data_IF_696511004650
#
_entry.id   IF_696511004650
#
_cell.length_a   1.000
_cell.length_b   1.000
_cell.length_c   1.000
_cell.angle_alpha   90.00
_cell.angle_beta   90.00
_cell.angle_gamma   90.00
#
_symmetry.space_group_name_H-M   'P 1'
#
loop_
_entity.id
_entity.type
_entity.pdbx_description
1 polymer ?
#
# COMPACT_ATOMS: atom_id res chain seq x y z
N UNK A 1 -90.82 -24.95 45.31
CA UNK A 1 -89.41 -25.23 45.74
C UNK A 1 -88.46 -25.43 45.21
N UNK A 2 -88.20 -24.22 43.80
CA UNK A 2 -87.05 -24.32 42.78
C UNK A 2 -86.36 -23.23 43.09
N UNK A 3 -86.72 -22.09 44.26
CA UNK A 3 -85.69 -20.80 44.10
C UNK A 3 -84.74 -21.15 45.37
N UNK A 4 -84.84 -21.68 46.42
CA UNK A 4 -83.57 -21.86 46.87
C UNK A 4 -82.74 -22.94 46.59
N UNK A 5 -82.49 -23.49 45.44
CA UNK A 5 -81.17 -24.12 44.66
C UNK A 5 -80.96 -23.57 43.89
N UNK A 6 -81.29 -22.68 42.83
CA UNK A 6 -81.20 -21.59 41.94
C UNK A 6 -79.80 -20.79 42.84
N UNK A 7 -80.38 -20.05 43.92
CA UNK A 7 -79.53 -19.16 44.25
C UNK A 7 -78.19 -19.82 45.18
N UNK A 8 -78.22 -20.71 45.53
CA UNK A 8 -77.27 -21.44 46.09
C UNK A 8 -76.18 -21.82 45.27
N UNK A 9 -76.16 -21.91 43.40
CA UNK A 9 -75.74 -22.02 42.87
C UNK A 9 -74.72 -20.99 42.27
N UNK A 10 -75.35 -20.01 41.97
CA UNK A 10 -75.31 -18.57 41.74
C UNK A 10 -74.28 -18.08 42.35
N UNK A 11 -74.11 -18.34 43.64
CA UNK A 11 -73.39 -17.97 44.80
C UNK A 11 -72.39 -18.55 44.83
N UNK A 12 -72.14 -19.95 44.74
CA UNK A 12 -70.80 -20.98 44.48
C UNK A 12 -69.81 -20.59 43.41
N UNK A 13 -70.69 -20.05 42.00
CA UNK A 13 -70.38 -19.34 41.05
C UNK A 13 -69.50 -18.43 40.91
N UNK A 14 -69.85 -17.25 42.00
CA UNK A 14 -69.24 -15.73 42.22
C UNK A 14 -68.27 -16.54 43.03
N UNK A 15 -67.90 -17.28 43.96
CA UNK A 15 -67.26 -17.39 45.00
C UNK A 15 -65.84 -18.16 44.58
N UNK A 16 -66.40 -19.43 43.28
CA UNK A 16 -64.97 -19.82 42.49
C UNK A 16 -64.42 -18.73 41.48
N UNK A 17 -65.58 -17.59 40.35
CA UNK A 17 -64.66 -16.84 39.85
C UNK A 17 -64.57 -16.00 40.64
N UNK A 18 -64.60 -15.76 42.32
CA UNK A 18 -63.58 -14.64 42.77
C UNK A 18 -62.26 -15.51 43.19
N UNK A 19 -62.16 -16.88 43.35
CA UNK A 19 -60.84 -17.65 43.78
C UNK A 19 -59.84 -17.49 42.32
N UNK A 20 -60.60 -17.69 40.81
CA UNK A 20 -60.05 -17.80 40.23
C UNK A 20 -59.27 -16.41 39.57
N UNK A 21 -59.87 -15.51 39.58
CA UNK A 21 -59.95 -14.11 39.92
C UNK A 21 -58.25 -13.37 40.83
N UNK A 22 -58.78 -14.02 42.08
CA UNK A 22 -57.75 -14.07 42.90
C UNK A 22 -56.09 -14.79 42.86
N UNK A 23 -55.63 -15.55 41.56
CA UNK A 23 -55.10 -16.67 41.35
C UNK A 23 -54.09 -16.03 40.14
N UNK A 24 -55.10 -15.27 39.17
CA UNK A 24 -54.90 -15.13 37.96
C UNK A 24 -53.85 -13.92 37.81
N UNK A 25 -54.81 -12.92 38.53
CA UNK A 25 -53.95 -11.35 38.90
C UNK A 25 -52.18 -11.56 39.20
N UNK A 26 -52.60 -12.43 40.43
CA UNK A 26 -50.74 -13.09 40.94
C UNK A 26 -49.87 -13.34 39.63
N UNK A 27 -50.09 -14.27 38.74
CA UNK A 27 -50.29 -14.74 37.70
C UNK A 27 -49.32 -14.59 37.00
N UNK A 28 -50.63 -13.35 35.97
CA UNK A 28 -50.02 -12.41 35.17
C UNK A 28 -49.30 -11.23 35.98
N UNK A 29 -48.98 -10.39 37.14
CA UNK A 29 -47.85 -10.22 37.63
C UNK A 29 -46.72 -10.47 37.50
N UNK A 30 -46.48 -11.83 37.63
CA UNK A 30 -45.08 -12.68 37.81
C UNK A 30 -44.95 -12.64 36.19
N UNK A 31 -45.94 -13.25 35.26
CA UNK A 31 -45.30 -13.51 34.19
C UNK A 31 -45.04 -11.39 33.34
N UNK A 32 -45.89 -10.55 34.03
CA UNK A 32 -44.79 -9.21 33.77
C UNK A 32 -44.04 -9.28 34.07
N UNK A 33 -43.11 -9.44 35.32
CA UNK A 33 -42.26 -9.35 36.12
C UNK A 33 -41.17 -9.83 35.26
N UNK A 34 -41.18 -10.91 35.12
CA UNK A 34 -40.58 -11.90 34.53
C UNK A 34 -40.10 -11.60 32.98
N UNK A 35 -41.18 -11.11 32.18
CA UNK A 35 -41.04 -10.52 30.70
C UNK A 35 -40.15 -9.26 30.40
N UNK A 36 -40.55 -8.66 31.65
CA UNK A 36 -39.73 -6.99 31.61
C UNK A 36 -38.12 -7.10 32.32
N UNK A 37 -38.00 -8.29 33.09
CA UNK A 37 -36.43 -9.02 33.58
C UNK A 37 -36.07 -9.61 32.78
N UNK A 38 -36.42 -10.28 31.81
CA UNK A 38 -36.18 -10.88 30.17
C UNK A 38 -35.51 -9.57 28.86
N UNK A 39 -36.66 -8.82 28.75
CA UNK A 39 -36.44 -7.61 27.88
C UNK A 39 -35.26 -6.80 28.50
N UNK A 40 -35.57 -6.35 30.34
CA UNK A 40 -33.67 -5.53 30.26
C UNK A 40 -32.47 -6.48 30.18
N UNK A 41 -32.54 -7.94 30.37
CA UNK A 41 -30.97 -9.01 30.24
C UNK A 41 -30.71 -8.48 28.79
N UNK A 42 -32.19 -8.03 27.88
CA UNK A 42 -31.15 -8.94 26.75
C UNK A 42 -30.91 -7.02 26.22
N UNK A 43 -31.33 -6.07 26.41
CA UNK A 43 -31.17 -4.69 26.39
C UNK A 43 -29.81 -4.83 26.91
N UNK A 44 -29.24 -5.08 28.41
CA UNK A 44 -28.23 -4.80 28.96
C UNK A 44 -27.24 -5.70 27.93
N UNK A 45 -27.78 -7.01 27.57
CA UNK A 45 -26.19 -8.07 27.19
C UNK A 45 -25.82 -7.15 25.13
N UNK A 46 -26.94 -6.48 25.00
CA UNK A 46 -26.70 -5.76 23.33
C UNK A 46 -26.19 -4.62 23.95
N UNK A 47 -26.46 -3.56 25.00
CA UNK A 47 -25.07 -2.67 25.26
C UNK A 47 -23.90 -2.98 25.79
N UNK A 48 -23.91 -4.25 26.59
CA UNK A 48 -22.51 -4.20 26.49
C UNK A 48 -21.96 -4.50 25.25
N UNK A 49 -22.41 -5.54 24.48
CA UNK A 49 -21.93 -5.85 23.29
C UNK A 49 -21.19 -4.67 22.18
N UNK A 50 -22.22 -3.55 22.52
CA UNK A 50 -21.70 -2.17 21.38
C UNK A 50 -21.34 -1.95 22.53
N UNK A 51 -20.67 -1.74 23.72
CA UNK A 51 -19.77 -1.22 24.28
C UNK A 51 -18.44 -1.51 24.52
N UNK A 52 -18.62 -2.85 24.26
CA UNK A 52 -17.23 -3.49 23.73
C UNK A 52 -16.73 -3.51 22.38
N UNK A 53 -17.53 -3.15 21.54
CA UNK A 53 -17.62 -3.09 19.98
C UNK A 53 -16.79 -1.51 19.83
N UNK A 54 -17.42 -0.42 20.47
CA UNK A 54 -16.93 0.51 21.24
C UNK A 54 -15.52 0.81 21.70
N UNK A 55 -14.92 0.28 22.30
CA UNK A 55 -14.21 -0.07 22.89
C UNK A 55 -12.90 -0.46 22.38
N UNK A 56 -13.13 -2.02 21.64
CA UNK A 56 -12.06 -1.84 20.32
C UNK A 56 -11.68 -1.44 19.25
N UNK A 57 -12.99 -0.76 18.78
CA UNK A 57 -12.95 0.47 17.79
C UNK A 57 -11.90 1.94 18.21
N UNK A 58 -11.91 2.15 19.23
CA UNK A 58 -11.06 2.85 19.79
C UNK A 58 -9.83 2.51 20.35
N UNK A 59 -9.60 1.77 21.00
CA UNK A 59 -8.40 0.75 21.53
C UNK A 59 -7.77 0.36 19.39
N UNK A 60 -7.97 0.34 18.67
CA UNK A 60 -7.32 0.39 17.22
C UNK A 60 -7.17 1.74 16.73
N UNK A 61 -7.50 2.56 17.25
CA UNK A 61 -7.52 4.17 16.61
C UNK A 61 -6.45 4.51 17.70
N UNK A 62 -6.39 4.51 18.59
CA UNK A 62 -5.24 4.62 20.12
C UNK A 62 -3.84 4.40 19.11
N UNK A 63 -4.28 2.97 18.78
CA UNK A 63 -2.96 2.26 18.56
C UNK A 63 -1.97 2.95 16.96
N UNK A 64 -3.25 3.46 15.58
CA UNK A 64 -3.24 4.23 15.16
C UNK A 64 -2.59 5.41 15.27
N UNK A 65 -3.04 6.01 15.82
CA UNK A 65 -2.79 7.50 16.41
C UNK A 65 -0.95 7.70 16.49
N UNK A 66 -1.43 6.76 17.60
CA UNK A 66 0.47 6.60 18.52
C UNK A 66 1.42 6.06 17.45
N UNK A 67 1.37 5.16 16.77
CA UNK A 67 2.14 4.82 15.85
C UNK A 67 2.33 5.95 14.57
N UNK A 68 1.09 6.44 14.53
CA UNK A 68 1.28 7.72 13.60
C UNK A 68 2.39 8.73 14.35
N UNK A 69 1.71 9.22 15.52
CA UNK A 69 2.78 10.45 16.35
C UNK A 69 4.02 9.95 16.25
N UNK A 70 4.02 8.60 16.56
CA UNK A 70 6.08 8.33 16.65
C UNK A 70 6.58 8.14 15.38
N UNK A 71 6.00 7.84 14.10
CA UNK A 71 6.60 7.92 13.45
C UNK A 71 6.95 9.72 12.45
N UNK A 72 6.18 10.67 13.40
CA UNK A 72 6.32 12.21 12.70
C UNK A 72 7.17 12.43 13.44
N UNK A 73 7.41 11.70 14.92
CA UNK A 73 8.33 12.54 15.83
C UNK A 73 9.78 12.04 15.26
N UNK A 74 9.64 10.75 14.70
CA UNK A 74 11.12 10.40 14.33
C UNK A 74 11.13 11.19 12.73
N UNK A 75 10.37 11.39 11.89
CA UNK A 75 10.65 12.46 10.65
C UNK A 75 11.32 13.73 10.61
N UNK A 76 10.52 14.72 12.09
CA UNK A 76 10.75 15.62 12.51
C UNK A 76 12.40 15.48 12.86
N UNK A 77 12.72 15.08 13.97
CA UNK A 77 13.88 14.65 14.20
C UNK A 77 15.21 13.92 13.16
N UNK A 78 14.77 13.46 12.36
CA UNK A 78 15.64 13.09 11.36
C UNK A 78 15.53 14.58 10.32
N UNK A 79 14.93 15.16 9.93
CA UNK A 79 15.04 16.80 9.31
C UNK A 79 15.66 17.33 10.45
N UNK A 80 15.71 17.65 11.55
CA UNK A 80 16.90 18.92 13.05
C UNK A 80 17.59 18.46 12.62
N UNK A 81 17.82 16.93 12.81
CA UNK A 81 19.22 16.01 12.73
C UNK A 81 20.19 16.43 11.13
N UNK A 82 19.38 16.25 10.28
CA UNK A 82 20.16 16.35 8.65
C UNK A 82 20.22 17.71 8.70
N UNK A 83 19.43 19.07 9.20
CA UNK A 83 19.89 20.25 8.74
C UNK A 83 20.64 20.61 9.92
N UNK A 84 20.94 20.40 10.60
CA UNK A 84 22.31 20.71 11.55
C UNK A 84 23.64 20.02 11.26
N UNK A 85 23.76 18.80 10.51
CA UNK A 85 24.13 18.41 9.71
C UNK A 85 25.18 18.80 8.43
N UNK A 86 24.33 19.24 7.47
CA UNK A 86 24.23 20.22 6.65
C UNK A 86 24.74 21.10 7.06
N UNK A 87 25.24 21.91 7.73
CA UNK A 87 25.39 23.30 7.97
C UNK A 87 26.66 23.16 8.74
N UNK A 88 27.19 22.25 9.84
CA UNK A 88 27.97 21.99 9.85
C UNK A 88 29.69 22.10 8.90
N UNK A 89 30.49 22.36 9.39
CA UNK A 89 31.80 22.32 8.57
C UNK A 89 32.56 21.28 9.26
N UNK A 90 32.74 20.25 8.63
CA UNK A 90 32.88 18.64 8.49
C UNK A 90 33.92 18.24 6.84
N UNK A 91 34.70 17.29 7.09
CA UNK A 91 35.21 16.63 5.78
C UNK A 91 34.04 16.39 4.95
N UNK A 92 33.50 16.30 3.61
CA UNK A 92 32.43 16.10 2.91
C UNK A 92 32.13 14.51 3.21
N UNK A 93 33.36 13.76 2.96
CA UNK A 93 33.20 12.16 2.94
C UNK A 93 32.08 11.77 4.60
N UNK A 94 32.49 12.34 5.45
CA UNK A 94 32.64 12.23 7.00
C UNK A 94 30.80 12.33 6.87
N UNK A 95 30.61 13.62 6.73
CA UNK A 95 29.02 14.33 6.38
C UNK A 95 28.24 13.00 4.96
N UNK A 96 28.20 13.01 4.16
CA UNK A 96 27.71 12.16 3.24
C UNK A 96 27.51 10.32 3.57
N UNK A 97 28.14 10.18 4.67
CA UNK A 97 28.10 8.99 5.43
C UNK A 97 27.23 9.04 6.78
N UNK A 98 27.14 9.66 7.55
CA UNK A 98 26.46 10.22 9.01
C UNK A 98 25.33 10.30 8.24
N UNK A 99 24.97 11.46 6.70
CA UNK A 99 23.72 11.88 6.18
C UNK A 99 22.83 10.51 5.66
N UNK A 100 23.88 9.32 5.32
CA UNK A 100 23.23 8.15 4.62
C UNK A 100 22.77 7.44 5.91
N UNK A 101 23.43 7.31 6.69
CA UNK A 101 23.47 6.20 7.45
C UNK A 101 21.66 6.77 8.57
N UNK A 102 21.87 8.38 8.92
CA UNK A 102 20.20 8.64 9.26
C UNK A 102 19.37 8.62 8.46
N UNK A 103 19.46 8.76 7.10
CA UNK A 103 18.65 8.27 6.40
C UNK A 103 18.01 6.97 6.06
N UNK A 104 19.17 6.17 5.87
CA UNK A 104 18.27 4.94 6.29
C UNK A 104 17.60 3.94 6.96
N UNK A 105 18.28 4.77 8.70
CA UNK A 105 17.44 4.47 9.57
C UNK A 105 16.17 5.51 9.88
N UNK A 106 15.96 6.51 9.15
CA UNK A 106 15.10 7.18 9.22
C UNK A 106 13.90 5.95 8.57
N UNK A 107 14.36 5.85 7.36
CA UNK A 107 13.37 4.95 6.11
C UNK A 107 12.72 3.84 6.56
N UNK A 108 13.78 2.70 7.88
CA UNK A 108 13.82 1.75 8.03
C UNK A 108 12.15 2.12 8.95
N UNK A 109 12.29 3.08 9.91
CA UNK A 109 11.10 3.19 11.15
C UNK A 109 9.48 3.72 10.29
N UNK A 110 9.43 4.13 9.06
CA UNK A 110 8.67 5.02 8.01
C UNK A 110 7.48 3.76 7.77
N UNK A 111 6.53 4.05 7.52
CA UNK A 111 5.49 3.64 6.46
C UNK A 111 5.54 4.11 5.45
N UNK A 112 5.14 3.34 4.42
CA UNK A 112 4.71 3.27 3.04
C UNK A 112 4.61 5.27 3.10
N UNK A 113 3.54 5.67 3.42
CA UNK A 113 3.04 7.44 3.41
C UNK A 113 4.68 8.23 3.57
N UNK A 114 5.34 7.93 4.85
CA UNK A 114 5.86 8.85 5.00
C UNK A 114 7.51 8.72 4.53
N UNK A 115 7.51 7.25 3.97
CA UNK A 115 8.54 6.58 3.16
C UNK A 115 8.57 8.34 1.75
N UNK A 116 7.24 8.15 1.20
CA UNK A 116 7.49 8.64 -0.02
C UNK A 116 7.69 10.39 0.52
N UNK A 117 6.74 11.23 1.64
CA UNK A 117 7.59 12.23 1.74
C UNK A 117 8.37 12.17 2.05
N UNK A 118 9.66 11.96 2.90
CA UNK A 118 11.11 11.87 3.26
C UNK A 118 11.90 11.41 1.57
N UNK A 119 11.68 10.74 0.88
CA UNK A 119 12.36 10.39 -0.30
C UNK A 119 11.79 11.67 -0.86
N UNK A 120 10.37 12.59 -1.09
CA UNK A 120 10.25 13.65 -1.85
C UNK A 120 11.39 14.72 -1.61
N UNK A 121 11.02 15.55 -0.13
CA UNK A 121 11.89 16.24 0.21
C UNK A 121 13.41 15.97 0.00
N UNK A 122 13.63 14.83 0.05
CA UNK A 122 15.31 14.59 -0.60
C UNK A 122 15.50 14.86 -1.75
N UNK A 123 14.79 14.52 -3.13
CA UNK A 123 14.54 15.17 -4.23
C UNK A 123 14.59 16.58 -4.48
N UNK A 124 13.39 17.20 -3.77
CA UNK A 124 13.00 18.57 -3.94
C UNK A 124 14.03 19.47 -3.40
N UNK A 125 14.79 19.03 -2.66
CA UNK A 125 16.38 19.52 -1.68
C UNK A 125 17.54 19.20 -2.64
N UNK A 126 17.18 18.14 -3.88
CA UNK A 126 18.65 17.58 -4.51
C UNK A 126 19.89 16.77 -3.73
N UNK A 127 19.46 15.97 -2.21
CA UNK A 127 20.08 15.75 -1.65
C UNK A 127 19.98 14.36 -1.91
N UNK A 128 19.09 13.71 -3.24
CA UNK A 128 19.74 12.13 -3.83
C UNK A 128 19.88 11.82 -5.00
N UNK A 129 20.23 13.64 -6.14
CA UNK A 129 20.22 13.68 -7.15
C UNK A 129 21.37 13.60 -7.62
N UNK A 130 21.95 12.74 -8.52
CA UNK A 130 23.28 13.16 -9.05
C UNK A 130 23.49 13.95 -10.10
N UNK A 131 23.98 14.97 -9.50
CA UNK A 131 24.64 16.40 -10.91
C UNK A 131 26.29 15.90 -11.19
N UNK A 132 26.48 15.89 -13.05
CA UNK A 132 27.09 15.44 -13.40
C UNK A 132 28.82 16.27 -12.86
N UNK A 133 30.15 15.51 -12.08
CA UNK A 133 31.03 15.86 -11.55
C UNK A 133 30.97 16.22 -10.09
N UNK A 134 30.15 15.73 -9.76
CA UNK A 134 29.25 15.77 -8.13
C UNK A 134 29.26 14.82 -7.63
N UNK A 135 29.90 14.38 -5.93
CA UNK A 135 29.43 13.25 -5.23
C UNK A 135 27.85 13.44 -4.57
N UNK A 136 27.29 12.46 -5.02
CA UNK A 136 25.84 12.42 -4.27
C UNK A 136 26.28 12.55 -2.91
N UNK A 137 25.16 13.23 -2.19
CA UNK A 137 24.93 14.01 -0.76
C UNK A 137 24.81 12.39 -0.03
N UNK A 138 23.59 11.98 -0.34
CA UNK A 138 23.10 10.77 0.05
C UNK A 138 22.46 9.85 -0.82
N UNK A 139 23.44 9.03 -0.73
CA UNK A 139 23.02 7.48 -1.27
C UNK A 139 21.94 6.54 -0.82
N UNK A 140 21.47 5.72 -1.52
CA UNK A 140 20.16 5.28 -1.08
C UNK A 140 20.64 3.73 -1.50
N UNK A 141 21.23 3.63 -2.17
CA UNK A 141 21.67 1.91 -2.24
C UNK A 141 21.44 1.34 -1.14
N UNK A 142 21.48 -0.01 -1.33
CA UNK A 142 20.61 -1.18 -0.35
C UNK A 142 19.22 -0.51 0.68
N UNK A 143 18.84 0.61 0.56
CA UNK A 143 17.82 1.50 0.92
C UNK A 143 16.25 0.14 0.83
N UNK A 144 15.90 0.08 1.50
CA UNK A 144 14.41 -0.74 1.95
C UNK A 144 12.87 0.39 1.74
N UNK A 145 12.74 0.49 0.24
CA UNK A 145 12.09 1.57 -0.26
C UNK A 145 10.52 0.66 -0.56
N UNK A 146 9.75 -0.42 0.20
CA UNK A 146 9.23 -1.10 -0.04
C UNK A 146 7.79 -0.24 0.25
N UNK A 147 6.72 -0.54 -0.48
CA UNK A 147 5.51 0.51 -0.49
C UNK A 147 5.75 1.94 -0.64
N UNK A 148 6.88 2.31 -1.17
CA UNK A 148 7.16 3.87 -1.81
C UNK A 148 6.04 4.32 -2.53
N UNK A 149 5.18 5.35 -2.03
CA UNK A 149 4.31 5.87 -3.13
C UNK A 149 4.86 7.33 -3.89
N UNK A 150 5.53 7.72 -4.85
CA UNK A 150 5.99 8.60 -5.54
C UNK A 150 4.86 9.09 -6.50
N UNK A 151 4.09 8.56 -6.71
CA UNK A 151 2.73 8.81 -7.98
C UNK A 151 2.24 10.63 -8.07
N UNK A 152 1.65 10.39 -8.92
CA UNK A 152 1.39 11.85 -9.16
C UNK A 152 0.53 12.99 -8.45
N UNK A 153 -0.46 12.08 -7.39
CA UNK A 153 -0.72 12.81 -6.38
C UNK A 153 -0.06 13.34 -5.40
N UNK A 154 0.99 13.18 -4.97
CA UNK A 154 2.18 13.03 -4.02
C UNK A 154 3.27 13.95 -4.57
N UNK A 155 3.25 14.61 -5.66
CA UNK A 155 4.04 15.41 -6.01
C UNK A 155 3.43 16.60 -7.17
N UNK A 156 4.39 18.10 -6.71
CA UNK A 156 3.95 19.09 -7.36
C UNK A 156 4.46 19.11 -8.57
N UNK A 157 5.72 18.76 -8.93
CA UNK A 157 6.38 18.22 -10.09
C UNK A 157 6.16 16.72 -10.40
N UNK A 158 5.81 16.84 -11.80
CA UNK A 158 5.65 15.72 -12.37
C UNK A 158 6.68 14.96 -12.33
N UNK A 159 8.25 15.66 -12.99
CA UNK A 159 9.55 15.62 -13.22
C UNK A 159 10.25 15.34 -12.33
N UNK A 160 10.64 14.10 -12.37
CA UNK A 160 11.85 13.44 -11.64
C UNK A 160 13.29 13.47 -12.17
N UNK A 161 14.49 13.79 -11.56
CA UNK A 161 15.81 14.11 -12.78
C UNK A 161 16.90 13.47 -12.21
N UNK A 162 17.45 12.53 -12.91
CA UNK A 162 18.56 11.92 -12.22
C UNK A 162 19.00 11.75 -10.63
N UNK A 163 17.63 10.94 -10.33
CA UNK A 163 17.75 10.21 -9.38
C UNK A 163 18.18 8.68 -9.00
N UNK A 164 19.48 8.23 -8.23
CA UNK A 164 19.80 6.71 -8.04
C UNK A 164 19.41 6.24 -7.35
N UNK A 165 18.62 5.09 -7.71
CA UNK A 165 17.35 3.94 -6.91
C UNK A 165 18.60 2.39 -6.84
N UNK A 166 19.57 2.81 -7.26
CA UNK A 166 20.44 1.37 -7.38
C UNK A 166 20.69 0.52 -6.44
N UNK A 167 20.31 -0.65 -6.54
CA UNK A 167 20.42 -1.90 -5.50
C UNK A 167 19.16 -1.58 -4.48
N UNK A 168 18.22 -0.82 -4.67
CA UNK A 168 16.69 -0.46 -3.74
C UNK A 168 15.82 -1.73 -3.96
N UNK A 169 15.20 -2.12 -2.53
CA UNK A 169 13.82 -2.76 -2.95
C UNK A 169 12.68 -1.45 -2.97
N UNK A 170 11.92 -2.25 -4.11
CA UNK A 170 10.81 -1.28 -4.26
C UNK A 170 9.90 -2.42 -4.23
N UNK A 171 9.30 -2.96 -3.24
CA UNK A 171 8.21 -3.81 -3.49
C UNK A 171 7.08 -2.83 -3.38
N UNK A 172 6.15 -3.24 -4.09
CA UNK A 172 4.55 -2.78 -3.63
C UNK A 172 4.88 -0.83 -4.39
N UNK A 173 5.69 -0.39 -5.26
CA UNK A 173 5.98 0.88 -5.20
C UNK A 173 5.00 1.50 -6.03
N UNK A 174 4.87 2.66 -6.03
CA UNK A 174 4.01 3.60 -6.72
C UNK A 174 4.62 4.77 -7.99
N UNK A 175 4.67 4.76 -9.07
CA UNK A 175 6.01 5.70 -9.64
C UNK A 175 4.91 6.22 -11.18
N UNK A 176 3.55 5.54 -10.71
CA UNK A 176 2.58 6.24 -11.59
C UNK A 176 2.72 7.39 -12.09
N UNK A 177 2.41 7.71 -13.36
CA UNK A 177 2.59 9.26 -13.93
C UNK A 177 3.27 9.85 -14.27
N UNK A 178 4.70 9.46 -13.55
CA UNK A 178 5.54 10.62 -13.48
C UNK A 178 6.67 10.67 -15.10
N UNK A 179 7.51 11.27 -15.16
CA UNK A 179 8.78 11.58 -16.02
C UNK A 179 10.06 11.36 -15.11
N UNK A 180 10.20 10.36 -15.66
CA UNK A 180 11.59 9.47 -14.69
C UNK A 180 12.77 9.68 -16.04
N UNK A 181 13.52 11.04 -15.88
CA UNK A 181 14.37 11.67 -16.76
C UNK A 181 15.91 11.20 -15.96
N UNK A 182 16.52 10.45 -16.60
CA UNK A 182 18.32 9.72 -16.18
C UNK A 182 18.14 9.01 -14.87
N UNK A 183 17.03 8.42 -14.47
CA UNK A 183 16.58 7.83 -13.43
C UNK A 183 17.60 6.92 -13.40
N UNK A 184 18.19 5.89 -12.69
CA UNK A 184 19.12 4.43 -12.64
C UNK A 184 18.37 3.36 -11.37
N UNK A 185 17.81 2.20 -12.26
CA UNK A 185 17.11 1.12 -10.93
C UNK A 185 18.59 0.29 -10.97
N UNK A 186 19.81 0.22 -11.17
CA UNK A 186 20.37 -0.88 -11.56
C UNK A 186 20.95 -1.88 -10.47
N UNK A 187 20.75 -3.04 -10.48
CA UNK A 187 20.76 -4.26 -9.62
C UNK A 187 19.65 -3.70 -8.95
N UNK A 188 18.69 -3.24 -8.80
CA UNK A 188 17.17 -3.19 -7.36
C UNK A 188 16.49 -3.78 -7.69
N UNK A 189 15.24 -4.48 -6.87
CA UNK A 189 14.77 -5.21 -7.03
C UNK A 189 13.01 -4.55 -7.04
N UNK A 190 12.56 -5.18 -7.97
CA UNK A 190 11.21 -4.47 -7.83
C UNK A 190 9.81 -5.64 -7.99
N UNK A 191 8.64 -5.62 -6.92
CA UNK A 191 8.00 -6.34 -7.08
C UNK A 191 6.72 -5.75 -7.44
N UNK A 192 5.90 -6.42 -7.97
CA UNK A 192 4.28 -5.65 -7.84
C UNK A 192 4.19 -4.08 -7.83
N UNK A 193 5.22 -3.64 -8.02
CA UNK A 193 5.52 -1.71 -8.62
C UNK A 193 4.91 -1.74 -9.25
N UNK A 194 4.37 -0.17 -9.88
CA UNK A 194 3.38 0.66 -10.86
C UNK A 194 3.85 1.45 -11.38
N UNK A 195 4.87 1.48 -12.39
CA UNK A 195 5.50 2.57 -13.25
C UNK A 195 4.18 2.69 -14.49
N UNK A 196 2.79 2.49 -14.65
CA UNK A 196 1.73 2.30 -15.32
C UNK A 196 1.63 4.31 -16.06
N UNK A 197 1.33 4.13 -17.14
CA UNK A 197 0.85 5.39 -17.43
C UNK A 197 -0.56 5.75 -17.75
N UNK A 198 -1.18 6.85 -16.67
CA UNK A 198 -2.74 7.44 -17.13
C UNK A 198 -2.91 8.31 -18.01
N UNK A 199 -1.87 9.19 -17.78
CA UNK A 199 -1.52 10.58 -18.97
C UNK A 199 0.09 10.67 -18.74
N UNK A 200 0.98 9.96 -18.57
CA UNK A 200 2.59 10.70 -19.23
C UNK A 200 3.79 10.08 -18.20
N UNK A 201 3.69 8.87 -17.96
CA UNK A 201 4.80 7.65 -17.09
C UNK A 201 5.78 7.84 -18.51
N UNK A 202 7.04 8.31 -18.48
CA UNK A 202 8.28 8.33 -19.47
C UNK A 202 9.27 8.01 -18.13
N UNK A 203 10.29 6.56 -18.99
CA UNK A 203 11.34 5.84 -18.41
C UNK A 203 12.10 6.48 -19.38
N UNK A 204 12.24 7.17 -20.48
CA UNK A 204 13.14 7.23 -21.73
C UNK A 204 14.15 7.52 -20.43
N UNK A 205 15.47 6.66 -21.54
CA UNK A 205 16.60 6.84 -21.11
C UNK A 205 17.14 6.43 -19.58
N UNK A 206 16.03 5.59 -18.79
CA UNK A 206 16.56 5.26 -17.79
C UNK A 206 17.55 4.03 -18.06
N UNK A 207 18.42 3.59 -16.89
CA UNK A 207 19.20 2.76 -16.45
C UNK A 207 18.21 1.24 -15.96
N UNK A 208 17.79 0.16 -16.43
CA UNK A 208 17.62 -0.77 -15.30
C UNK A 208 18.35 -1.97 -15.24
N UNK A 209 19.47 -1.66 -15.64
CA UNK A 209 20.87 -2.78 -15.98
C UNK A 209 20.75 -3.85 -14.85
N UNK A 210 20.96 -4.87 -14.95
CA UNK A 210 20.80 -6.39 -13.90
C UNK A 210 19.41 -5.88 -12.96
N UNK A 211 18.74 -5.42 -13.46
CA UNK A 211 17.62 -5.23 -12.72
C UNK A 211 16.78 -6.76 -12.36
N UNK A 212 15.94 -7.11 -10.76
CA UNK A 212 15.40 -8.36 -10.66
C UNK A 212 13.46 -7.37 -10.71
N UNK A 213 13.19 -7.72 -11.79
CA UNK A 213 11.58 -6.82 -11.83
C UNK A 213 11.23 -8.43 -12.06
N UNK A 214 9.46 -7.98 -10.96
CA UNK A 214 8.62 -9.14 -11.16
C UNK A 214 7.09 -8.75 -10.90
N UNK A 215 6.05 -9.28 -11.79
CA UNK A 215 4.75 -8.75 -11.31
C UNK A 215 4.65 -6.92 -11.77
N UNK A 216 5.17 -6.32 -12.50
CA UNK A 216 5.77 -5.12 -12.15
C UNK A 216 5.25 -4.21 -13.71
N UNK A 217 4.34 -3.21 -13.43
CA UNK A 217 3.16 -2.90 -14.41
C UNK A 217 3.65 -1.59 -15.45
N UNK A 218 4.24 -1.49 -16.43
CA UNK A 218 4.70 -0.32 -17.41
C UNK A 218 3.79 -0.69 -18.00
N UNK A 219 2.38 -0.42 -17.89
CA UNK A 219 1.39 0.01 -19.09
C UNK A 219 1.54 1.02 -19.64
N UNK A 220 1.54 1.10 -20.82
CA UNK A 220 1.53 2.23 -21.27
C UNK A 220 2.41 3.35 -21.26
N UNK A 221 3.38 2.87 -20.46
CA UNK A 221 4.51 4.08 -20.32
C UNK A 221 5.61 4.05 -21.71
N UNK A 222 5.92 5.34 -21.42
CA UNK A 222 7.08 5.23 -22.87
C UNK A 222 8.74 4.88 -22.18
N UNK A 223 9.21 4.06 -22.78
CA UNK A 223 10.29 3.18 -22.43
C UNK A 223 11.46 3.11 -23.44
N UNK A 224 11.75 4.49 -24.67
CA UNK A 224 12.39 5.07 -25.32
C UNK A 224 13.79 4.55 -25.15
N UNK A 225 14.66 4.15 -25.38
CA UNK A 225 15.82 3.78 -25.17
C UNK A 225 16.30 3.25 -23.69
N UNK A 226 15.50 2.70 -22.98
CA UNK A 226 15.39 1.99 -21.70
C UNK A 226 16.30 0.90 -22.14
N UNK A 227 17.44 0.14 -20.94
CA UNK A 227 18.54 -0.71 -21.04
C UNK A 227 17.92 -1.49 -20.03
N UNK A 228 17.69 -2.66 -20.24
CA UNK A 228 17.19 -3.94 -19.57
C UNK A 228 18.42 -4.87 -19.83
N UNK A 229 19.51 -4.79 -20.45
CA UNK A 229 20.94 -5.77 -20.32
C UNK A 229 20.91 -6.27 -19.09
N UNK A 230 20.96 -7.81 -18.88
CA UNK A 230 21.53 -8.65 -18.05
C UNK A 230 19.89 -9.11 -16.87
N UNK A 231 19.29 -8.46 -17.33
CA UNK A 231 17.92 -7.91 -16.09
C UNK A 231 17.13 -9.54 -16.40
N UNK A 232 16.15 -9.96 -15.08
CA UNK A 232 15.15 -10.59 -15.02
C UNK A 232 14.04 -9.96 -14.90
N UNK A 233 13.21 -9.90 -15.44
CA UNK A 233 11.46 -9.46 -15.76
C UNK A 233 10.64 -10.54 -16.16
N UNK A 234 10.18 -11.13 -15.24
CA UNK A 234 9.43 -11.91 -15.07
C UNK A 234 7.56 -11.64 -14.89
N UNK A 235 6.73 -12.21 -15.65
CA UNK A 235 5.44 -11.83 -15.37
C UNK A 235 5.15 -10.19 -15.48
N UNK A 236 5.91 -9.03 -16.65
CA UNK A 236 5.78 -7.92 -16.70
C UNK A 236 4.74 -7.58 -16.76
N UNK A 237 4.29 -6.80 -16.94
CA UNK A 237 3.07 -6.11 -18.05
C UNK A 237 3.59 -4.62 -18.91
N UNK A 238 4.38 -5.18 -19.84
CA UNK A 238 4.71 -4.00 -20.95
C UNK A 238 3.54 -3.81 -22.44
N UNK A 239 2.28 -4.13 -21.77
CA UNK A 239 1.36 -4.30 -22.96
C UNK A 239 1.61 -2.25 -23.45
N UNK A 240 1.23 -1.79 -24.65
CA UNK A 240 1.37 -1.22 -24.98
C UNK A 240 1.89 0.39 -24.56
N UNK A 241 3.27 -0.58 -24.63
CA UNK A 241 4.50 0.51 -24.34
C UNK A 241 5.07 1.31 -25.24
N UNK A 242 5.85 1.98 -25.29
CA UNK A 242 6.96 2.69 -26.24
C UNK A 242 8.17 1.76 -26.12
N UNK A 243 8.56 1.02 -26.93
CA UNK A 243 9.42 0.33 -26.98
C UNK A 243 10.93 0.54 -27.78
N UNK A 244 10.56 2.03 -28.25
CA UNK A 244 11.96 2.16 -29.55
C UNK A 244 13.24 2.11 -28.91
N UNK A 245 14.26 1.11 -29.53
CA UNK A 245 15.63 1.72 -28.69
C UNK A 245 16.04 0.74 -27.52
N UNK A 246 14.47 0.35 -27.48
CA UNK A 246 14.91 -0.70 -25.39
C UNK A 246 15.91 -1.81 -26.03
N UNK A 247 16.72 -1.90 -25.09
CA UNK A 247 17.65 -3.18 -25.11
C UNK A 247 17.53 -4.04 -24.10
N UNK A 248 17.25 -5.32 -24.55
CA UNK A 248 16.79 -6.58 -23.71
C UNK A 248 17.94 -7.90 -23.90
N UNK A 249 19.45 -7.75 -23.86
CA UNK A 249 20.44 -8.10 -24.51
C UNK A 249 20.35 -9.05 -22.84
N UNK A 250 20.37 -10.12 -23.34
CA UNK A 250 20.52 -11.36 -22.16
C UNK A 250 19.56 -11.34 -21.03
N UNK A 251 18.42 -10.70 -20.61
CA UNK A 251 17.53 -10.53 -20.24
C UNK A 251 16.42 -12.13 -20.26
N UNK A 252 15.52 -12.56 -19.24
CA UNK A 252 14.61 -13.23 -19.26
C UNK A 252 13.23 -12.58 -19.02
N UNK A 253 12.66 -12.36 -20.21
CA UNK A 253 11.06 -11.85 -20.17
C UNK A 253 10.41 -12.89 -19.56
N UNK A 254 10.19 -13.81 -19.42
CA UNK A 254 9.12 -15.05 -19.24
C UNK A 254 8.17 -14.52 -18.62
N UNK A 255 7.12 -14.89 -19.62
CA UNK A 255 5.58 -14.78 -18.74
C UNK A 255 5.05 -13.53 -18.82
N UNK A 256 5.92 -12.47 -19.50
CA UNK A 256 5.62 -10.72 -19.74
C UNK A 256 4.98 -10.69 -21.07
N UNK A 257 3.71 -9.61 -20.58
CA UNK A 257 3.01 -9.53 -21.75
C UNK A 257 3.66 -8.10 -22.50
N UNK A 258 4.00 -8.06 -23.84
CA UNK A 258 3.86 -7.15 -24.76
C UNK A 258 3.24 -7.13 -25.91
N UNK A 259 1.86 -7.02 -25.61
CA UNK A 259 0.82 -6.72 -26.31
C UNK A 259 0.41 -5.74 -26.89
N UNK A 260 0.46 -5.32 -27.95
CA UNK A 260 0.25 -3.93 -28.64
C UNK A 260 1.44 -3.06 -28.55
N UNK A 261 2.70 -3.25 -27.68
CA UNK A 261 3.60 -2.52 -27.38
C UNK A 261 4.57 -2.10 -28.78
N UNK A 262 4.99 -1.14 -28.81
CA UNK A 262 6.15 -0.81 -29.83
C UNK A 262 7.43 -1.09 -29.75
N UNK A 263 7.14 -2.47 -30.43
CA UNK A 263 8.58 -3.27 -29.83
C UNK A 263 9.12 -3.98 -31.21
N UNK A 264 9.78 -4.38 -32.01
CA UNK A 264 10.32 -5.31 -33.07
C UNK A 264 10.55 -7.13 -32.39
N UNK A 265 10.66 -7.65 -33.28
CA UNK A 265 10.81 -9.20 -32.91
C UNK A 265 12.19 -8.86 -32.64
N UNK A 266 13.26 -8.56 -33.74
CA UNK A 266 14.75 -8.01 -33.11
C UNK A 266 15.16 -8.04 -32.00
N UNK A 267 14.40 -6.65 -31.63
CA UNK A 267 14.79 -6.52 -30.30
C UNK A 267 14.06 -7.22 -28.92
N UNK A 268 13.11 -8.51 -28.99
CA UNK A 268 13.19 -9.03 -28.49
C UNK A 268 14.31 -10.54 -28.43
N UNK A 269 14.63 -11.11 -29.50
CA UNK A 269 14.94 -12.41 -29.73
C UNK A 269 16.66 -12.24 -28.84
N UNK A 270 16.53 -11.01 -28.81
CA UNK A 270 18.00 -11.16 -28.24
C UNK A 270 18.31 -11.42 -26.48
N UNK A 271 16.87 -11.41 -25.97
CA UNK A 271 16.65 -12.07 -24.87
C UNK A 271 17.14 -13.45 -24.72
N UNK A 272 17.26 -13.91 -23.43
CA UNK A 272 18.19 -15.34 -22.99
C UNK A 272 16.95 -16.08 -23.02
N UNK A 273 15.98 -15.78 -22.47
CA UNK A 273 14.56 -16.14 -22.46
C UNK A 273 13.33 -15.82 -22.71
N UNK A 274 12.91 -16.17 -23.45
CA UNK A 274 11.25 -15.85 -23.79
C UNK A 274 9.93 -16.89 -23.30
N UNK A 275 9.99 -17.23 -22.49
CA UNK A 275 9.17 -18.81 -22.29
C UNK A 275 7.95 -18.34 -22.20
N UNK A 276 6.75 -18.57 -22.70
CA UNK A 276 5.43 -17.78 -22.34
C UNK A 276 5.33 -16.43 -22.16
N UNK A 277 6.02 -15.70 -23.34
CA UNK A 277 6.04 -14.07 -23.53
C UNK A 277 4.63 -14.33 -24.56
N UNK A 278 4.12 -12.88 -24.13
CA UNK A 278 2.73 -12.53 -24.92
C UNK A 278 3.71 -11.26 -26.07
N UNK A 279 3.66 -11.59 -27.57
CA UNK A 279 4.24 -10.80 -28.18
C UNK A 279 3.53 -9.41 -28.94
N UNK A 280 3.72 -8.53 -29.35
CA UNK A 280 3.19 -7.11 -29.76
C UNK A 280 1.72 -7.93 -31.05
N UNK A 281 1.64 -8.72 -31.58
CA UNK A 281 0.29 -9.09 -32.31
C UNK A 281 -0.48 -9.88 -30.88
N UNK A 282 0.03 -10.34 -29.69
CA UNK A 282 -1.05 -10.71 -28.95
C UNK A 282 -0.97 -12.61 -29.08
N UNK A 283 -0.18 -13.04 -29.88
CA UNK A 283 0.47 -14.43 -29.88
C UNK A 283 1.59 -15.13 -28.80
N UNK A 284 1.36 -16.30 -28.33
CA UNK A 284 2.63 -16.53 -27.45
C UNK A 284 3.13 -17.01 -28.15
N UNK A 285 4.89 -16.58 -27.51
CA UNK A 285 5.75 -16.71 -28.01
C UNK A 285 6.06 -18.04 -28.37
N UNK A 286 6.38 -19.28 -29.75
CA UNK A 286 6.57 -20.46 -29.57
C UNK A 286 8.19 -20.61 -30.06
N UNK A 287 9.06 -21.61 -29.41
CA UNK A 287 10.31 -21.15 -29.84
C UNK A 287 9.99 -22.85 -30.94
N UNK A 288 10.62 -21.72 -32.41
CA UNK A 288 11.13 -22.97 -33.14
C UNK A 288 12.26 -23.64 -33.13
#
# INVERSE_FOLDING_TARGET
MDNKKKKSGIQIFFDCAQLIIALFIPLAIIAYTVMQNNTEISIAQENRKQDLKIADERHEQEIILSTDEQEEAALVRYFDSLGKLLEKDMKLMNRTSIARFKTLTALAQLKSKRKGYLIRALIENKLITMNPGENLIIDLSLADLTGLDLSTNMLVKKEITCVNFNQTTLINASFRGLTLTGITFAQSILINSDFSSSSATSLAKSSWYKVKISYTSFFKADMTDINFIDSECHYCQFNQTQLKGANFRNSSLDGSDFSQANITYQQLIVARSLQNVILPNGTIFQSI
#
